data_IF_647529663304
#
_entry.id   IF_647529663304
#
_cell.length_a   1.000
_cell.length_b   1.000
_cell.length_c   1.000
_cell.angle_alpha   90.00
_cell.angle_beta   90.00
_cell.angle_gamma   90.00
#
_symmetry.space_group_name_H-M   'P 1'
#
loop_
_entity.id
_entity.type
_entity.pdbx_description
1 polymer ?
#
# COMPACT_ATOMS: atom_id res chain seq x y z
N UNK A 1 -13.53 -41.49 25.99
CA UNK A 1 -13.76 -41.96 24.37
C UNK A 1 -12.25 -41.99 23.83
N UNK A 2 -11.63 -43.09 23.15
CA UNK A 2 -10.52 -43.38 23.46
C UNK A 2 -9.87 -42.80 21.99
N UNK A 3 -8.69 -42.02 22.09
CA UNK A 3 -7.83 -42.43 20.76
C UNK A 3 -6.07 -41.67 21.55
N UNK A 4 -5.47 -43.25 21.34
CA UNK A 4 -4.15 -42.74 21.81
C UNK A 4 -3.11 -43.19 20.30
N UNK A 5 -1.99 -42.35 20.40
CA UNK A 5 -0.58 -41.87 19.60
C UNK A 5 -0.40 -41.18 19.28
N UNK A 6 1.16 -40.66 18.92
CA UNK A 6 1.82 -41.48 19.24
C UNK A 6 3.43 -40.39 18.86
N UNK A 7 4.12 -40.15 20.51
CA UNK A 7 5.39 -39.34 20.17
C UNK A 7 6.41 -39.79 19.53
N UNK A 8 6.75 -39.39 18.33
CA UNK A 8 7.80 -39.75 17.73
C UNK A 8 9.48 -39.09 17.77
N UNK A 9 10.07 -40.35 18.89
CA UNK A 9 11.69 -39.61 19.43
C UNK A 9 12.59 -40.10 17.87
N UNK A 10 13.17 -39.44 17.07
CA UNK A 10 13.97 -39.85 16.33
C UNK A 10 15.39 -39.32 16.99
N UNK A 11 16.31 -40.11 17.59
CA UNK A 11 17.26 -39.73 18.03
C UNK A 11 18.66 -40.82 17.08
N UNK A 12 18.91 -40.14 15.74
CA UNK A 12 19.89 -40.56 15.07
C UNK A 12 21.15 -39.74 15.28
N UNK A 13 22.10 -40.88 14.91
CA UNK A 13 23.57 -41.08 15.80
C UNK A 13 24.37 -40.46 14.60
N UNK A 14 24.99 -38.93 14.99
CA UNK A 14 25.87 -38.76 13.73
C UNK A 14 26.10 -39.45 12.44
N UNK A 15 26.60 -38.38 11.72
CA UNK A 15 27.39 -38.41 10.77
C UNK A 15 27.68 -36.94 10.13
N UNK A 16 29.14 -36.75 10.17
CA UNK A 16 29.45 -35.40 9.62
C UNK A 16 29.28 -34.93 8.97
N UNK A 17 28.81 -33.65 8.92
CA UNK A 17 28.28 -32.56 8.41
C UNK A 17 27.52 -31.82 9.09
N UNK A 18 28.15 -30.63 8.96
CA UNK A 18 27.44 -29.46 10.21
C UNK A 18 26.42 -29.01 9.02
N UNK A 19 25.56 -29.50 8.76
CA UNK A 19 24.14 -29.05 8.31
C UNK A 19 24.26 -27.60 9.10
N UNK A 20 24.30 -26.61 8.36
CA UNK A 20 23.70 -25.20 9.07
C UNK A 20 22.77 -25.06 8.45
N UNK A 21 21.56 -25.51 8.95
CA UNK A 21 20.29 -25.24 8.78
C UNK A 21 20.47 -23.49 8.93
N UNK A 22 20.68 -23.23 7.94
CA UNK A 22 20.06 -21.44 7.34
C UNK A 22 18.80 -21.23 7.45
N UNK A 23 18.20 -21.16 8.36
CA UNK A 23 16.60 -20.78 8.39
C UNK A 23 16.52 -19.26 7.44
N UNK A 24 15.86 -19.10 6.82
CA UNK A 24 15.85 -18.40 5.95
C UNK A 24 14.63 -17.05 7.21
N UNK A 25 15.32 -16.06 7.36
CA UNK A 25 15.08 -15.28 8.06
C UNK A 25 13.91 -14.33 7.23
N UNK A 26 12.77 -14.56 6.73
CA UNK A 26 12.27 -13.75 6.04
C UNK A 26 11.66 -12.45 7.16
N UNK A 27 12.57 -11.38 7.54
CA UNK A 27 12.37 -10.09 8.15
C UNK A 27 12.07 -9.29 6.99
N UNK A 28 10.22 -9.39 6.55
CA UNK A 28 9.66 -8.19 6.19
C UNK A 28 8.75 -7.65 7.08
N UNK A 29 9.69 -6.90 8.04
CA UNK A 29 8.90 -5.63 8.79
C UNK A 29 8.69 -4.59 8.00
N UNK A 30 7.56 -4.84 7.52
CA UNK A 30 7.40 -3.97 6.78
C UNK A 30 6.43 -2.97 7.01
N UNK A 31 6.88 -1.63 7.67
CA UNK A 31 6.45 -0.71 8.18
C UNK A 31 5.51 -0.12 6.97
N UNK A 32 4.10 -0.19 7.09
CA UNK A 32 3.15 0.31 6.15
C UNK A 32 2.74 1.45 6.77
N UNK A 33 3.28 2.21 6.12
CA UNK A 33 2.77 3.64 6.87
C UNK A 33 1.47 4.17 6.35
N UNK A 34 0.31 3.99 7.10
CA UNK A 34 -0.79 4.50 6.99
C UNK A 34 -0.93 6.16 5.64
N UNK A 35 -1.89 6.02 5.24
CA UNK A 35 -2.12 7.15 4.30
C UNK A 35 -2.12 8.08 5.12
N UNK A 36 -1.83 9.30 4.65
CA UNK A 36 -1.73 10.42 5.28
C UNK A 36 -2.12 11.62 4.51
N UNK A 37 -3.21 12.50 4.63
CA UNK A 37 -3.75 13.03 4.23
C UNK A 37 -3.67 14.95 4.55
N UNK A 38 -3.25 15.49 4.05
CA UNK A 38 -3.01 17.00 4.35
C UNK A 38 -3.38 17.99 3.02
N UNK A 39 -4.60 19.24 3.81
CA UNK A 39 -5.22 20.23 2.96
C UNK A 39 -4.13 21.32 3.08
N UNK A 40 -3.76 21.74 1.89
CA UNK A 40 -2.76 22.63 1.61
C UNK A 40 -3.94 24.01 1.70
N UNK A 41 -4.84 23.89 0.80
CA UNK A 41 -5.50 25.14 0.43
C UNK A 41 -6.86 24.85 0.92
N UNK A 42 -8.12 25.42 1.07
CA UNK A 42 -9.54 25.46 1.20
C UNK A 42 -9.80 26.38 0.01
N UNK A 43 -11.04 26.49 -0.32
CA UNK A 43 -11.62 27.59 -1.29
C UNK A 43 -12.81 28.02 0.14
N UNK A 44 -12.99 29.20 0.82
CA UNK A 44 -13.80 29.44 1.13
C UNK A 44 -15.22 28.97 1.36
N UNK A 45 -15.84 29.13 0.17
CA UNK A 45 -17.36 28.81 -0.21
C UNK A 45 -17.12 27.55 -0.89
N UNK A 46 -17.83 26.42 -1.01
CA UNK A 46 -17.87 25.30 -1.95
C UNK A 46 -18.69 24.63 -1.46
N UNK A 47 -19.65 24.37 -2.65
CA UNK A 47 -21.25 24.06 -2.24
C UNK A 47 -21.17 22.31 -2.82
N UNK A 48 -20.21 22.33 -3.81
CA UNK A 48 -20.06 21.00 -4.36
C UNK A 48 -18.72 20.30 -4.07
N UNK A 49 -19.30 19.15 -3.13
CA UNK A 49 -18.42 18.50 -2.41
C UNK A 49 -18.10 16.89 -3.34
N UNK A 50 -16.34 16.53 -3.30
CA UNK A 50 -16.62 15.56 -3.82
C UNK A 50 -16.98 13.91 -2.87
N UNK A 51 -17.55 12.78 -3.57
CA UNK A 51 -18.13 12.36 -3.74
C UNK A 51 -18.21 10.41 -4.16
N UNK A 52 -18.25 9.68 -3.85
CA UNK A 52 -18.19 8.24 -4.31
C UNK A 52 -18.93 8.09 -5.81
N UNK A 53 -18.53 8.08 -7.09
CA UNK A 53 -18.91 7.86 -8.11
C UNK A 53 -18.51 8.70 -8.84
N UNK A 54 -18.62 10.22 -8.96
CA UNK A 54 -17.84 11.99 -9.39
C UNK A 54 -16.91 11.51 -9.69
N UNK A 55 -17.12 12.23 -11.45
CA UNK A 55 -16.16 12.61 -12.60
C UNK A 55 -15.19 13.43 -11.79
N UNK A 56 -14.25 13.20 -11.19
CA UNK A 56 -13.06 14.31 -10.94
C UNK A 56 -11.63 14.64 -12.38
N UNK A 57 -11.43 16.21 -12.38
CA UNK A 57 -10.40 16.48 -13.47
C UNK A 57 -9.62 17.04 -12.10
N UNK A 58 -8.03 16.35 -12.35
CA UNK A 58 -7.22 16.53 -11.02
C UNK A 58 -5.44 16.88 -12.16
N UNK A 59 -5.22 17.66 -11.54
CA UNK A 59 -4.18 18.13 -11.70
C UNK A 59 -3.09 17.67 -10.92
N UNK A 60 -1.91 17.15 -11.08
CA UNK A 60 -1.40 16.51 -9.96
C UNK A 60 0.21 16.38 -10.15
N UNK A 61 1.02 16.06 -8.76
CA UNK A 61 2.22 15.92 -9.11
C UNK A 61 2.63 14.92 -8.04
N UNK A 62 3.47 13.51 -8.53
CA UNK A 62 3.48 12.78 -7.53
C UNK A 62 5.18 12.80 -7.26
N UNK A 63 5.33 11.99 -6.44
CA UNK A 63 7.19 12.41 -5.88
C UNK A 63 7.40 10.86 -5.27
N UNK A 64 8.37 10.49 -5.28
CA UNK A 64 8.81 9.77 -3.81
C UNK A 64 9.43 10.41 -2.76
N UNK A 65 9.67 9.61 -1.44
CA UNK A 65 10.20 9.83 -0.10
C UNK A 65 11.26 10.80 -0.70
N UNK A 66 12.37 10.58 -1.26
CA UNK A 66 13.58 11.44 -1.54
C UNK A 66 12.77 12.82 -2.11
N UNK A 67 11.65 13.35 -2.54
CA UNK A 67 11.65 14.19 -3.79
C UNK A 67 11.46 14.15 -5.27
N UNK A 68 12.13 12.86 -5.70
CA UNK A 68 12.32 12.54 -6.88
C UNK A 68 10.51 12.65 -7.64
N UNK A 69 10.46 13.51 -8.79
CA UNK A 69 9.09 13.27 -9.11
C UNK A 69 9.26 12.31 -10.55
N UNK A 70 8.31 11.24 -10.17
CA UNK A 70 8.09 10.28 -11.34
C UNK A 70 7.33 10.46 -11.74
N UNK A 71 5.76 11.30 -12.09
CA UNK A 71 5.14 12.03 -12.74
C UNK A 71 4.37 13.20 -12.70
N UNK A 72 4.41 14.00 -13.19
CA UNK A 72 3.11 15.29 -13.56
C UNK A 72 2.24 15.64 -14.40
N UNK A 73 0.83 15.79 -14.26
CA UNK A 73 0.44 16.08 -15.16
C UNK A 73 0.82 17.58 -15.73
N UNK A 74 1.23 18.44 -14.71
CA UNK A 74 1.77 19.60 -15.46
C UNK A 74 2.43 19.57 -16.22
N UNK A 75 3.45 18.52 -16.54
CA UNK A 75 4.44 18.66 -17.70
C UNK A 75 3.80 17.95 -18.99
N UNK A 76 2.49 17.27 -18.65
CA UNK A 76 1.38 17.03 -20.34
C UNK A 76 0.52 18.31 -20.66
N UNK A 77 -0.09 19.28 -19.78
CA UNK A 77 -0.43 20.12 -20.13
C UNK A 77 -2.01 19.80 -19.87
N UNK A 78 -2.19 18.67 -19.34
CA UNK A 78 -3.60 17.88 -19.38
C UNK A 78 -3.86 17.22 -17.98
N UNK A 79 -5.55 17.36 -17.11
CA UNK A 79 -5.50 16.89 -15.75
C UNK A 79 -5.71 15.47 -16.28
N UNK A 80 -5.52 14.52 -15.15
CA UNK A 80 -6.13 13.73 -15.45
C UNK A 80 -7.72 13.21 -14.76
N UNK A 81 -8.41 12.67 -15.55
CA UNK A 81 -9.83 12.58 -15.25
C UNK A 81 -10.10 10.54 -15.28
N UNK A 82 -10.90 10.67 -13.95
CA UNK A 82 -11.14 9.25 -13.44
C UNK A 82 -12.10 9.55 -12.54
N UNK A 83 -13.38 8.82 -12.45
CA UNK A 83 -14.42 8.16 -11.57
C UNK A 83 -14.33 7.76 -9.73
N UNK A 84 -14.54 8.62 -8.81
CA UNK A 84 -13.57 8.72 -7.65
C UNK A 84 -14.62 7.22 -6.86
N UNK A 85 -13.55 6.47 -6.56
CA UNK A 85 -14.18 5.74 -5.57
C UNK A 85 -14.32 4.33 -6.43
N UNK A 86 -14.28 3.85 -8.10
CA UNK A 86 -14.22 3.19 -8.90
C UNK A 86 -13.13 1.99 -8.87
N UNK A 87 -12.01 2.42 -8.54
CA UNK A 87 -10.58 1.66 -8.34
C UNK A 87 -10.05 1.94 -9.79
N UNK A 88 -10.45 2.89 -10.42
CA UNK A 88 -9.30 3.26 -11.57
C UNK A 88 -8.29 3.86 -11.46
N UNK A 89 -7.80 4.59 -9.55
CA UNK A 89 -6.70 5.02 -9.95
C UNK A 89 -6.02 4.36 -8.14
N UNK A 90 -4.80 4.50 -7.93
CA UNK A 90 -4.47 4.11 -6.42
C UNK A 90 -5.36 3.86 -5.11
N UNK A 91 -5.21 3.12 -4.41
CA UNK A 91 -6.29 3.11 -3.40
C UNK A 91 -6.25 4.27 -2.22
N UNK A 92 -5.31 5.26 -2.41
CA UNK A 92 -4.97 5.76 -1.52
C UNK A 92 -5.78 7.48 -2.13
N UNK A 93 -5.82 7.44 -3.23
CA UNK A 93 -6.59 8.56 -4.24
C UNK A 93 -7.96 8.36 -3.89
N UNK A 94 -8.41 6.68 -4.04
CA UNK A 94 -10.06 6.88 -4.02
C UNK A 94 -10.48 6.95 -2.42
N UNK A 95 -9.53 6.83 -1.24
CA UNK A 95 -10.12 6.82 -0.18
C UNK A 95 -9.92 8.54 0.49
N UNK A 96 -8.76 9.41 -0.31
CA UNK A 96 -7.91 10.44 -0.11
C UNK A 96 -8.63 11.58 -0.05
N UNK A 97 -9.72 10.94 -1.38
CA UNK A 97 -9.96 12.59 -2.07
C UNK A 97 -11.95 12.70 -2.01
N UNK A 98 -12.46 11.80 -0.95
CA UNK A 98 -13.34 12.01 -0.20
C UNK A 98 -13.56 13.04 0.36
N UNK A 99 -14.61 14.03 0.56
CA UNK A 99 -14.88 15.11 0.97
C UNK A 99 -16.41 15.27 2.21
#
# INVERSE_FOLDING_TARGET
MVRFGLVAWISVLAASGTLVAVSATSESSGNSKRLQIGVKRRVEKCDARSRKGDVLHMHYRGTLEDGTEFDSSYNRGEPLTFTLGSGQVIRGWDQGLLA
#
